data_IF_169886595632
#
_entry.id   IF_169886595632
#
_cell.length_a   1.000
_cell.length_b   1.000
_cell.length_c   1.000
_cell.angle_alpha   90.00
_cell.angle_beta   90.00
_cell.angle_gamma   90.00
#
_symmetry.space_group_name_H-M   'P 1'
#
loop_
_entity.id
_entity.type
_entity.pdbx_description
1 polymer ?
#
# COMPACT_ATOMS: atom_id res chain seq x y z
N UNK A 1 11.63 -19.88 -15.44
CA UNK A 1 11.86 -19.40 -14.26
C UNK A 1 10.64 -20.16 -13.48
N UNK A 2 10.97 -20.82 -12.46
CA UNK A 2 9.75 -21.31 -11.24
C UNK A 2 9.74 -20.50 -10.10
N UNK A 3 8.73 -20.05 -9.85
CA UNK A 3 8.21 -19.31 -8.57
C UNK A 3 7.63 -20.21 -7.38
N UNK A 4 8.02 -19.98 -6.29
CA UNK A 4 7.00 -20.65 -4.88
C UNK A 4 6.90 -19.68 -4.62
N UNK A 5 5.80 -19.70 -4.00
CA UNK A 5 4.94 -19.41 -2.73
C UNK A 5 4.91 -19.80 -1.52
N UNK A 6 5.60 -19.50 -0.33
CA UNK A 6 5.78 -19.34 0.74
C UNK A 6 4.86 -18.76 2.11
N UNK A 7 4.19 -19.32 3.04
CA UNK A 7 4.40 -18.44 4.18
C UNK A 7 5.81 -18.01 5.02
N UNK A 8 5.89 -16.73 5.10
CA UNK A 8 7.27 -16.35 6.24
C UNK A 8 6.68 -15.38 7.01
N UNK A 9 7.22 -14.85 7.82
CA UNK A 9 6.62 -14.03 8.71
C UNK A 9 8.35 -13.36 9.34
N UNK A 10 8.19 -12.49 9.57
CA UNK A 10 9.73 -11.39 10.28
C UNK A 10 9.97 -11.54 11.33
N UNK A 11 11.04 -12.39 12.31
CA UNK A 11 10.62 -12.31 13.73
C UNK A 11 11.26 -10.81 14.29
N UNK A 12 11.11 -10.57 15.64
CA UNK A 12 11.64 -9.43 16.60
C UNK A 12 12.65 -8.80 16.20
N UNK A 13 13.63 -9.68 15.69
CA UNK A 13 15.17 -9.74 15.22
C UNK A 13 15.35 -9.13 13.86
N UNK A 14 14.02 -9.01 13.39
CA UNK A 14 14.35 -8.62 11.76
C UNK A 14 14.89 -9.31 10.30
N UNK A 15 14.57 -10.74 10.99
CA UNK A 15 14.94 -12.18 10.41
C UNK A 15 13.69 -12.88 9.34
N UNK A 16 14.12 -12.91 8.48
CA UNK A 16 12.40 -13.51 8.10
C UNK A 16 12.63 -15.02 7.96
N UNK A 17 11.79 -15.61 8.44
CA UNK A 17 11.32 -16.91 8.87
C UNK A 17 10.18 -17.98 8.16
N UNK A 18 10.39 -18.40 7.00
CA UNK A 18 9.54 -19.56 6.18
C UNK A 18 8.91 -20.69 6.88
N UNK A 19 7.68 -20.53 7.49
CA UNK A 19 7.07 -21.15 8.33
C UNK A 19 6.74 -22.59 7.89
N UNK A 20 6.80 -23.15 6.59
CA UNK A 20 5.99 -24.06 5.83
C UNK A 20 7.54 -24.63 5.10
N UNK A 21 7.79 -26.30 4.99
CA UNK A 21 8.90 -26.84 4.32
C UNK A 21 8.61 -26.24 3.01
N UNK A 22 9.48 -26.25 2.00
CA UNK A 22 9.25 -26.11 0.64
C UNK A 22 10.72 -27.02 0.41
N UNK A 23 10.18 -28.02 -0.98
CA UNK A 23 11.19 -28.85 -1.52
C UNK A 23 11.34 -27.99 -3.02
N UNK A 24 12.75 -27.86 -2.73
CA UNK A 24 13.16 -26.57 -3.87
C UNK A 24 14.28 -27.66 -4.90
N UNK A 25 14.91 -27.97 -5.78
CA UNK A 25 16.06 -28.78 -6.25
C UNK A 25 16.99 -27.85 -5.86
N UNK A 26 18.26 -28.92 -5.85
CA UNK A 26 19.47 -27.73 -5.55
C UNK A 26 19.90 -27.09 -6.51
N UNK A 27 20.28 -25.77 -6.19
CA UNK A 27 20.63 -24.95 -7.17
C UNK A 27 20.66 -23.19 -6.70
N UNK A 28 21.03 -22.46 -7.42
CA UNK A 28 20.95 -21.10 -6.67
C UNK A 28 19.54 -20.50 -6.77
N UNK A 29 18.99 -20.03 -5.91
CA UNK A 29 17.97 -19.06 -5.99
C UNK A 29 17.71 -17.74 -5.61
N UNK A 30 16.72 -17.21 -6.50
CA UNK A 30 16.32 -15.58 -5.93
C UNK A 30 15.54 -15.39 -4.98
N UNK A 31 15.57 -14.69 -4.06
CA UNK A 31 14.75 -13.96 -3.01
C UNK A 31 13.95 -13.40 -2.97
N UNK A 32 12.43 -12.84 -3.10
CA UNK A 32 11.74 -11.45 -3.61
C UNK A 32 10.82 -11.69 -1.82
N UNK A 33 10.92 -10.71 -1.33
CA UNK A 33 9.98 -10.29 -0.47
C UNK A 33 9.36 -9.33 -1.00
N UNK A 34 7.81 -9.75 -0.22
CA UNK A 34 6.52 -8.97 -0.50
C UNK A 34 6.17 -8.51 0.46
N UNK A 35 5.96 -7.48 1.17
CA UNK A 35 5.18 -7.55 2.33
C UNK A 35 3.85 -7.10 2.15
N UNK A 36 3.03 -7.66 2.15
CA UNK A 36 1.60 -7.48 2.80
C UNK A 36 1.67 -6.73 3.92
N UNK A 37 1.01 -5.53 4.07
CA UNK A 37 0.44 -4.91 5.45
C UNK A 37 -0.26 -5.87 5.54
N UNK A 38 -1.06 -6.62 6.76
CA UNK A 38 -1.93 -7.71 7.33
C UNK A 38 -2.13 -6.09 8.40
N UNK A 39 -3.34 -5.50 7.85
CA UNK A 39 -4.56 -4.63 8.84
C UNK A 39 -4.58 -5.92 10.17
N UNK A 40 -3.34 -5.25 11.23
CA UNK A 40 -3.37 -5.58 12.47
C UNK A 40 -3.29 -4.28 13.56
N UNK A 41 -3.58 -4.38 13.95
CA UNK A 41 -3.86 -3.18 15.22
C UNK A 41 -2.71 -2.48 15.72
N UNK A 42 -1.93 -1.81 14.94
CA UNK A 42 -0.87 -1.38 16.42
C UNK A 42 -1.73 -0.24 17.33
N UNK A 43 -1.65 -1.04 18.57
CA UNK A 43 -2.30 -0.50 19.95
C UNK A 43 -1.02 0.27 20.22
N UNK A 44 -0.61 1.64 19.38
CA UNK A 44 0.05 2.53 19.44
C UNK A 44 -1.29 3.61 19.85
N UNK A 45 -1.46 4.39 21.35
CA UNK A 45 -2.25 5.24 21.58
C UNK A 45 -2.36 6.09 20.78
N UNK A 46 -2.85 6.44 19.71
CA UNK A 46 -3.39 7.97 19.23
C UNK A 46 -5.10 8.08 19.41
N UNK A 47 -5.47 8.44 20.56
CA UNK A 47 -7.31 8.84 20.31
C UNK A 47 -7.12 9.64 19.29
N UNK A 48 -8.16 9.26 18.16
CA UNK A 48 -9.01 10.41 17.57
C UNK A 48 -9.72 9.72 16.51
N UNK A 49 -10.63 8.99 16.83
CA UNK A 49 -12.16 9.60 16.16
C UNK A 49 -11.73 10.16 15.29
N UNK A 50 -13.11 9.43 14.28
CA UNK A 50 -13.54 9.71 13.18
C UNK A 50 -13.69 11.74 13.15
N UNK A 51 -13.07 11.83 11.64
CA UNK A 51 -13.18 13.15 11.04
C UNK A 51 -14.40 12.81 9.33
N UNK A 52 -15.72 12.94 9.66
CA UNK A 52 -16.15 14.03 10.08
C UNK A 52 -15.24 15.39 9.61
N UNK A 53 -15.40 15.34 8.66
CA UNK A 53 -14.77 16.85 8.30
C UNK A 53 -13.85 17.62 9.13
N UNK A 54 -12.27 17.46 8.95
CA UNK A 54 -11.71 18.10 9.25
C UNK A 54 -10.59 18.47 8.10
N UNK A 55 -10.49 19.63 7.16
CA UNK A 55 -9.74 20.53 6.89
C UNK A 55 -8.37 20.10 6.62
N UNK A 56 -7.94 19.23 5.70
CA UNK A 56 -6.53 18.57 5.20
C UNK A 56 -6.07 19.73 5.01
N UNK A 57 -5.32 19.96 6.35
CA UNK A 57 -3.65 21.13 6.99
C UNK A 57 -2.60 20.58 6.01
N UNK A 58 -3.06 20.67 4.40
CA UNK A 58 -1.57 20.11 3.84
C UNK A 58 -0.75 21.34 4.08
N UNK A 59 0.63 20.95 4.79
CA UNK A 59 1.82 21.64 4.62
C UNK A 59 2.35 21.89 3.06
N UNK A 60 2.04 23.15 2.75
CA UNK A 60 2.41 23.65 1.42
C UNK A 60 3.87 23.91 1.93
N UNK A 61 5.01 23.25 0.52
CA UNK A 61 5.87 23.96 0.28
C UNK A 61 6.56 25.21 -0.45
N UNK A 62 5.58 25.20 -1.31
CA UNK A 62 5.11 27.13 -1.93
C UNK A 62 3.61 27.07 -2.01
N UNK A 63 3.63 28.66 -2.62
CA UNK A 63 2.21 29.48 -2.19
C UNK A 63 1.91 28.81 -3.56
N UNK A 64 1.78 28.41 -4.96
CA UNK A 64 1.33 28.01 -5.86
C UNK A 64 0.50 26.95 -5.55
N UNK A 65 -0.68 27.27 -6.29
CA UNK A 65 -2.27 26.10 -6.45
C UNK A 65 -2.32 25.65 -4.63
N UNK A 66 -2.34 26.48 -3.87
CA UNK A 66 -3.19 27.05 -2.56
C UNK A 66 -3.82 26.43 -2.72
N UNK A 67 -4.69 27.54 -3.21
CA UNK A 67 -6.37 27.80 -3.81
C UNK A 67 -7.20 26.72 -4.37
N UNK A 68 -5.96 25.99 -5.62
CA UNK A 68 -6.42 24.57 -6.07
C UNK A 68 -6.35 23.14 -5.24
N UNK A 69 -5.59 23.54 -4.02
CA UNK A 69 -5.82 22.60 -3.31
C UNK A 69 -6.74 22.40 -1.96
N UNK A 70 -7.03 23.73 -1.80
CA UNK A 70 -7.56 24.16 -0.96
C UNK A 70 -9.61 23.46 -0.81
N UNK A 71 -9.54 23.77 -2.51
CA UNK A 71 -11.24 24.00 -2.53
C UNK A 71 -11.20 22.64 -3.50
N UNK A 72 -9.83 22.24 -3.63
CA UNK A 72 -10.69 20.54 -4.35
C UNK A 72 -11.35 19.62 -3.78
N UNK A 73 -12.52 19.12 -4.75
CA UNK A 73 -13.45 17.99 -4.14
C UNK A 73 -13.10 17.00 -3.49
N UNK A 74 -13.28 16.73 -1.82
CA UNK A 74 -13.09 15.62 -1.72
C UNK A 74 -13.35 13.97 -2.14
N UNK A 75 -12.42 13.35 -2.57
CA UNK A 75 -12.71 12.05 -2.88
C UNK A 75 -13.74 11.25 -2.53
N UNK A 76 -14.86 10.42 -3.66
CA UNK A 76 -15.44 9.87 -2.84
C UNK A 76 -15.04 8.56 -2.40
N UNK A 77 -15.88 8.38 -1.10
CA UNK A 77 -15.39 7.28 -0.38
C UNK A 77 -15.40 5.49 -0.67
N UNK A 78 -16.63 5.72 -1.99
CA UNK A 78 -16.37 4.27 -3.39
C UNK A 78 -15.05 4.44 -4.18
N UNK A 79 -14.22 5.79 -3.82
CA UNK A 79 -13.17 5.75 -4.86
C UNK A 79 -12.04 4.80 -4.85
N UNK A 80 -12.11 3.94 -5.68
CA UNK A 80 -11.00 2.86 -6.09
C UNK A 80 -10.07 3.54 -7.15
N UNK A 81 -8.75 3.71 -6.39
CA UNK A 81 -7.51 4.37 -7.36
C UNK A 81 -7.18 3.61 -8.25
N UNK A 82 -7.12 2.46 -8.41
CA UNK A 82 -6.53 1.02 -8.90
C UNK A 82 -7.44 1.02 -10.08
N UNK A 83 -8.58 0.69 -9.80
CA UNK A 83 -9.61 0.54 -11.25
C UNK A 83 -9.26 2.06 -12.28
N UNK A 84 -9.73 3.30 -11.63
CA UNK A 84 -9.42 4.45 -12.23
C UNK A 84 -8.24 4.59 -12.88
N UNK A 85 -6.97 4.23 -12.60
CA UNK A 85 -5.50 3.96 -13.25
C UNK A 85 -6.07 2.85 -14.80
N UNK A 86 -6.94 2.22 -13.66
CA UNK A 86 -7.02 0.75 -15.15
C UNK A 86 -7.88 1.16 -16.24
N UNK A 87 -8.93 1.77 -15.97
CA UNK A 87 -9.98 2.38 -16.83
C UNK A 87 -9.35 3.59 -17.54
N UNK A 88 -8.44 4.54 -17.43
CA UNK A 88 -7.35 5.40 -18.03
C UNK A 88 -6.25 4.83 -19.26
N UNK A 89 -5.68 3.77 -18.82
CA UNK A 89 -5.01 2.69 -19.45
C UNK A 89 -5.43 2.19 -20.33
N UNK A 90 -6.85 1.83 -20.11
CA UNK A 90 -7.54 0.84 -21.15
C UNK A 90 -8.33 2.03 -22.50
N UNK A 91 -8.86 3.42 -21.96
CA UNK A 91 -9.10 4.33 -23.11
C UNK A 91 -7.87 4.96 -23.50
N UNK A 92 -6.69 5.06 -22.81
CA UNK A 92 -5.82 5.82 -23.60
C UNK A 92 -4.96 4.70 -24.79
N UNK A 93 -4.97 2.98 -23.85
CA UNK A 93 -3.98 1.96 -25.11
C UNK A 93 -5.00 1.24 -26.11
N UNK A 94 -5.86 1.29 -25.77
CA UNK A 94 -7.46 1.01 -26.49
C UNK A 94 -7.28 -0.92 -26.11
N UNK A 95 -6.89 -1.16 -24.93
CA UNK A 95 -6.82 -2.32 -24.50
C UNK A 95 -8.58 -3.27 -23.84
#
# INVERSE_FOLDING_TARGET
>A
MQAYKAKGKIDATGNLVVTQPIEIPPGNVEVIILQVADEVNSTETATESQTETSKNQVRYRTNAFRDLLENSPSVPPDFDPESAKWEYLKEKHNL
#
